data_IF_394539258405
#
_entry.id   IF_394539258405
#
_cell.length_a   1.000
_cell.length_b   1.000
_cell.length_c   1.000
_cell.angle_alpha   90.00
_cell.angle_beta   90.00
_cell.angle_gamma   90.00
#
_symmetry.space_group_name_H-M   'P 1'
#
loop_
_entity.id
_entity.type
_entity.pdbx_description
1 polymer ?
#
# COMPACT_ATOMS: atom_id res chain seq x y z
N UNK A 1 -9.17 5.63 -34.79
CA UNK A 1 -7.25 6.55 -34.39
C UNK A 1 -7.64 6.80 -32.86
N UNK A 2 -8.49 8.01 -33.07
CA UNK A 2 -8.52 8.86 -31.91
C UNK A 2 -9.03 8.70 -30.97
N UNK A 3 -10.14 7.80 -30.63
CA UNK A 3 -10.51 6.94 -29.94
C UNK A 3 -9.66 5.98 -28.85
N UNK A 4 -8.94 5.48 -29.80
CA UNK A 4 -7.72 4.79 -28.97
C UNK A 4 -6.47 5.34 -28.76
N UNK A 5 -6.09 5.74 -29.07
CA UNK A 5 -5.42 6.41 -28.75
C UNK A 5 -5.12 7.52 -27.25
N UNK A 6 -6.29 8.06 -27.55
CA UNK A 6 -7.35 8.81 -26.32
C UNK A 6 -7.32 7.44 -25.09
N UNK A 7 -7.99 6.36 -25.64
CA UNK A 7 -7.71 5.46 -24.03
C UNK A 7 -6.35 5.36 -23.63
N UNK A 8 -5.63 4.72 -24.71
CA UNK A 8 -4.05 4.46 -24.05
C UNK A 8 -3.30 5.17 -23.33
N UNK A 9 -3.55 6.41 -23.67
CA UNK A 9 -2.85 7.61 -23.52
C UNK A 9 -3.14 8.41 -22.00
N UNK A 10 -4.61 7.61 -22.01
CA UNK A 10 -5.25 9.23 -20.65
C UNK A 10 -5.31 7.81 -19.66
N UNK A 11 -5.66 6.51 -19.90
CA UNK A 11 -6.25 5.35 -18.72
C UNK A 11 -5.08 4.51 -18.55
N UNK A 12 -4.29 4.15 -19.59
CA UNK A 12 -3.02 3.36 -19.12
C UNK A 12 -1.64 4.23 -18.74
N UNK A 13 -1.46 5.01 -19.63
CA UNK A 13 0.14 5.61 -19.44
C UNK A 13 -0.41 6.44 -18.35
N UNK A 14 -1.61 7.01 -18.23
CA UNK A 14 -1.06 8.18 -17.12
C UNK A 14 -1.79 7.92 -15.74
N UNK A 15 -2.32 6.67 -16.13
CA UNK A 15 -2.55 5.80 -14.54
C UNK A 15 -1.80 5.66 -13.94
N UNK A 16 -0.71 4.93 -14.66
CA UNK A 16 0.23 4.69 -14.40
C UNK A 16 1.63 5.61 -13.54
N UNK A 17 1.69 6.58 -14.25
CA UNK A 17 2.20 7.68 -14.17
C UNK A 17 1.82 8.41 -13.04
N UNK A 18 0.64 8.92 -12.99
CA UNK A 18 0.32 9.50 -11.62
C UNK A 18 0.00 8.51 -10.37
N UNK A 19 -0.07 7.18 -10.33
CA UNK A 19 0.00 6.20 -9.63
C UNK A 19 1.42 5.77 -8.96
N UNK A 20 2.57 6.03 -10.38
CA UNK A 20 4.17 5.85 -8.78
C UNK A 20 4.08 7.90 -8.67
N UNK A 21 3.93 8.54 -9.77
CA UNK A 21 4.05 10.23 -8.43
C UNK A 21 3.39 10.08 -7.12
N UNK A 22 2.23 9.54 -6.95
CA UNK A 22 1.41 9.82 -5.62
C UNK A 22 2.23 8.03 -4.63
N UNK A 23 2.91 7.38 -5.48
CA UNK A 23 3.48 6.47 -4.49
C UNK A 23 4.69 6.77 -3.99
N UNK A 24 5.82 7.60 -4.66
CA UNK A 24 6.74 8.30 -4.29
C UNK A 24 6.23 9.55 -3.58
N UNK A 25 5.45 10.24 -3.51
CA UNK A 25 5.61 11.35 -2.80
C UNK A 25 4.65 11.48 -1.20
N UNK A 26 3.49 9.66 -1.29
CA UNK A 26 3.86 8.95 -0.43
C UNK A 26 4.88 8.77 0.78
N UNK A 27 5.81 8.32 0.10
CA UNK A 27 7.06 7.81 0.58
C UNK A 27 7.87 8.29 1.62
N UNK A 28 8.17 10.17 1.47
CA UNK A 28 8.98 11.05 2.06
C UNK A 28 7.64 11.29 3.34
N UNK A 29 6.23 11.31 3.45
CA UNK A 29 5.40 11.68 4.74
C UNK A 29 5.65 10.27 5.41
N UNK A 30 5.51 9.01 5.02
CA UNK A 30 5.40 7.85 5.56
C UNK A 30 6.83 7.88 6.59
N UNK A 31 7.48 8.27 5.98
CA UNK A 31 8.97 8.45 6.58
C UNK A 31 9.34 9.12 7.58
N UNK A 32 8.93 10.06 7.92
CA UNK A 32 8.35 11.46 8.90
C UNK A 32 7.46 10.75 9.78
N UNK A 33 6.62 10.00 9.67
CA UNK A 33 5.93 9.54 10.71
C UNK A 33 6.32 8.62 11.53
N UNK A 34 6.95 7.50 11.05
CA UNK A 34 8.06 6.39 11.37
C UNK A 34 8.67 6.93 11.90
N UNK A 35 9.88 7.99 11.75
CA UNK A 35 10.71 8.14 12.79
C UNK A 35 10.53 8.99 13.92
N UNK A 36 9.31 9.84 13.87
CA UNK A 36 8.53 10.13 15.17
C UNK A 36 7.75 9.50 15.72
N UNK A 37 7.76 7.79 15.12
CA UNK A 37 6.60 6.74 16.14
C UNK A 37 7.77 5.54 17.03
N UNK A 38 7.38 5.62 18.33
CA UNK A 38 7.95 4.93 18.86
C UNK A 38 7.27 3.36 19.44
N UNK A 39 5.77 3.18 18.65
CA UNK A 39 5.28 2.26 18.94
C UNK A 39 5.65 1.08 17.82
N UNK A 40 6.74 0.26 18.41
CA UNK A 40 6.68 -1.06 17.72
C UNK A 40 5.71 -1.29 16.80
N UNK A 41 4.21 -2.04 17.38
CA UNK A 41 3.66 -2.34 16.32
C UNK A 41 3.24 -1.57 15.83
N UNK A 42 2.93 -0.25 15.67
CA UNK A 42 2.96 0.56 14.48
C UNK A 42 3.80 0.86 13.74
N UNK A 43 5.23 0.88 14.33
CA UNK A 43 6.20 0.50 13.38
C UNK A 43 6.39 -0.74 12.41
N UNK A 44 5.75 -1.80 12.29
CA UNK A 44 5.86 -3.15 11.96
C UNK A 44 4.70 -2.67 10.64
N UNK A 45 3.57 -2.33 10.85
CA UNK A 45 2.63 -1.38 9.44
C UNK A 45 3.49 -0.92 8.88
N UNK A 46 3.96 -0.18 9.10
CA UNK A 46 4.92 0.65 7.79
C UNK A 46 6.29 -0.15 7.43
N UNK A 47 6.49 -1.40 8.16
CA UNK A 47 7.50 -2.14 7.33
C UNK A 47 6.27 -3.46 6.12
N UNK A 48 5.18 -3.45 6.89
CA UNK A 48 4.12 -4.17 6.25
C UNK A 48 3.67 -3.58 4.89
N UNK A 49 3.41 -2.13 5.07
CA UNK A 49 3.35 -1.19 4.27
C UNK A 49 4.27 -1.02 2.64
N UNK A 50 5.79 -1.15 2.95
CA UNK A 50 6.76 -1.15 2.01
C UNK A 50 6.88 -2.22 1.51
N UNK A 51 7.05 -3.74 2.54
CA UNK A 51 7.11 -5.14 1.95
C UNK A 51 6.11 -5.29 0.83
N UNK A 52 4.95 -5.45 1.19
CA UNK A 52 3.31 -5.07 0.35
C UNK A 52 3.81 -4.29 -1.25
N UNK A 53 4.22 -3.22 -0.69
CA UNK A 53 4.79 -2.28 -2.12
C UNK A 53 5.75 -3.09 -3.01
N UNK A 54 6.85 -3.63 -2.37
CA UNK A 54 7.92 -4.37 -2.91
C UNK A 54 7.64 -5.57 -3.71
N UNK A 55 6.63 -6.52 -2.92
CA UNK A 55 6.01 -7.92 -3.41
C UNK A 55 4.78 -7.43 -4.12
N UNK A 56 4.15 -6.51 -4.38
CA UNK A 56 2.83 -6.32 -5.81
C UNK A 56 3.95 -5.71 -6.72
N UNK A 57 4.95 -4.88 -6.18
CA UNK A 57 5.91 -4.05 -7.46
C UNK A 57 6.65 -5.42 -8.56
N UNK A 58 6.78 -6.38 -7.76
CA UNK A 58 7.56 -7.34 -7.60
C UNK A 58 6.64 -8.39 -9.12
N UNK A 59 5.58 -8.75 -8.27
CA UNK A 59 4.45 -9.66 -8.90
C UNK A 59 4.13 -8.59 -10.66
N UNK A 60 3.79 -7.55 -10.33
CA UNK A 60 3.39 -6.73 -11.66
C UNK A 60 4.73 -6.83 -12.84
N UNK A 61 5.43 -6.46 -12.62
CA UNK A 61 6.70 -6.56 -13.04
C UNK A 61 6.99 -7.54 -13.64
N UNK A 62 7.27 -8.52 -13.56
CA UNK A 62 7.50 -10.23 -13.43
C UNK A 62 6.34 -10.62 -14.77
N UNK A 63 4.98 -10.76 -14.10
CA UNK A 63 3.97 -11.00 -15.01
C UNK A 63 4.15 -10.46 -16.24
N UNK A 64 4.27 -9.02 -15.99
CA UNK A 64 4.21 -7.91 -17.42
C UNK A 64 5.52 -8.21 -18.32
N UNK A 65 6.62 -8.73 -17.46
CA UNK A 65 8.04 -8.91 -18.31
C UNK A 65 8.32 -10.50 -18.99
N UNK A 66 7.76 -11.21 -18.16
CA UNK A 66 7.70 -12.56 -18.51
C UNK A 66 6.47 -13.31 -19.08
N UNK A 67 5.52 -11.89 -19.35
CA UNK A 67 4.32 -12.60 -19.97
C UNK A 67 4.11 -13.84 -20.91
N UNK A 68 4.97 -13.54 -22.29
CA UNK A 68 5.17 -14.71 -23.24
C UNK A 68 5.62 -16.40 -22.90
N UNK A 69 6.19 -16.12 -21.70
CA UNK A 69 6.96 -17.60 -20.92
C UNK A 69 5.89 -18.09 -20.00
N UNK A 70 5.55 -17.28 -19.32
CA UNK A 70 5.06 -17.84 -17.97
C UNK A 70 3.32 -18.57 -18.80
N UNK A 71 2.55 -17.35 -19.40
CA UNK A 71 1.31 -18.05 -19.82
C UNK A 71 1.36 -19.50 -20.60
N UNK A 72 2.49 -20.27 -20.66
CA UNK A 72 3.11 -21.42 -21.18
C UNK A 72 2.96 -22.39 -20.45
N UNK A 73 3.17 -22.27 -18.76
CA UNK A 73 3.22 -22.54 -17.93
C UNK A 73 2.13 -23.72 -17.66
N UNK A 74 1.82 -24.51 -17.08
CA UNK A 74 0.98 -25.54 -16.43
C UNK A 74 0.04 -24.74 -15.44
N UNK A 75 1.40 -23.79 -14.62
CA UNK A 75 0.01 -22.91 -13.89
C UNK A 75 0.82 -21.87 -13.81
N UNK A 76 -0.58 -20.89 -14.17
CA UNK A 76 -0.13 -19.42 -14.41
C UNK A 76 -0.29 -19.25 -13.18
N UNK A 77 0.66 -18.39 -12.40
CA UNK A 77 0.71 -17.41 -11.01
C UNK A 77 0.16 -16.34 -11.18
N UNK A 78 -0.59 -16.21 -11.79
CA UNK A 78 -1.35 -14.90 -11.94
C UNK A 78 -1.02 -13.77 -11.35
N UNK A 79 0.42 -12.87 -11.88
CA UNK A 79 1.07 -11.81 -11.13
C UNK A 79 0.07 -10.30 -11.32
N UNK A 80 -0.31 -10.36 -12.28
CA UNK A 80 -1.14 -9.07 -12.12
C UNK A 80 -2.31 -9.17 -11.11
N UNK A 81 -3.08 -10.73 -10.84
CA UNK A 81 -4.43 -10.87 -9.69
C UNK A 81 -3.36 -10.62 -8.07
N UNK A 82 -2.22 -11.20 -8.20
CA UNK A 82 -1.73 -11.31 -7.25
C UNK A 82 -0.77 -9.44 -6.64
N UNK A 83 -0.82 -8.93 -7.68
CA UNK A 83 -0.24 -7.07 -7.55
C UNK A 83 -1.69 -6.56 -7.12
N UNK A 84 -3.05 -7.02 -7.22
CA UNK A 84 -4.18 -6.49 -7.14
C UNK A 84 -3.85 -7.26 -5.24
N UNK A 85 -3.68 -8.13 -5.20
CA UNK A 85 -4.19 -8.37 -3.54
C UNK A 85 -2.83 -7.86 -2.62
N UNK A 86 -1.57 -7.63 -2.90
CA UNK A 86 -0.60 -7.00 -2.38
C UNK A 86 -0.60 -5.38 -2.57
N UNK A 87 -1.20 -5.09 -3.47
CA UNK A 87 -1.58 -3.13 -3.36
C UNK A 87 -2.87 -3.23 -2.45
N UNK A 88 -4.24 -4.27 -2.84
CA UNK A 88 -5.08 -3.89 -1.30
C UNK A 88 -4.45 -4.28 0.36
N UNK A 89 -3.61 -4.91 0.80
CA UNK A 89 -2.95 -4.68 1.90
C UNK A 89 -1.98 -3.64 2.29
N UNK A 90 -1.26 -3.16 1.13
CA UNK A 90 -0.73 -2.12 0.95
C UNK A 90 -1.07 -0.90 1.42
N UNK A 91 -2.32 -0.76 0.67
CA UNK A 91 -3.11 0.33 0.80
C UNK A 91 -3.70 0.74 2.69
N UNK A 92 -4.52 -0.80 3.13
CA UNK A 92 -4.62 -1.24 4.33
C UNK A 92 -3.95 -0.72 5.00
N UNK A 93 -2.60 -1.33 5.09
CA UNK A 93 -1.27 -1.02 6.35
C UNK A 93 -0.89 0.72 6.38
N UNK A 94 -0.59 0.89 5.08
CA UNK A 94 -0.67 2.49 5.08
C UNK A 94 -1.38 3.06 5.57
N UNK A 95 -3.01 3.22 5.72
CA UNK A 95 -4.52 3.90 5.63
C UNK A 95 -3.80 3.63 7.42
N UNK A 96 -3.90 2.28 8.31
CA UNK A 96 -3.64 1.95 9.91
C UNK A 96 -2.43 2.46 10.17
N UNK A 97 -1.47 2.85 9.81
CA UNK A 97 -0.52 3.70 10.16
C UNK A 97 -0.57 4.75 10.34
N UNK A 98 -1.17 5.48 9.43
CA UNK A 98 -1.65 7.09 9.14
C UNK A 98 -2.69 7.18 10.43
N UNK A 99 -3.50 6.26 10.43
CA UNK A 99 -4.93 7.06 11.43
C UNK A 99 -4.08 6.50 13.00
N UNK A 100 -3.34 5.46 13.05
CA UNK A 100 -2.31 5.73 14.45
C UNK A 100 -1.78 6.80 14.62
N UNK A 101 -0.26 7.28 13.20
CA UNK A 101 0.15 8.36 13.85
C UNK A 101 -0.79 9.80 14.34
N UNK A 102 -1.55 10.09 13.42
CA UNK A 102 -2.97 11.01 13.23
C UNK A 102 -3.46 10.89 14.81
N UNK A 103 -3.88 9.63 15.19
CA UNK A 103 -4.53 9.64 16.90
C UNK A 103 -3.76 10.09 18.03
N UNK A 104 -2.34 10.03 17.35
CA UNK A 104 -0.72 9.96 18.59
C UNK A 104 -0.95 11.43 18.33
N UNK A 105 -1.08 12.15 17.05
CA UNK A 105 -1.01 13.71 17.33
C UNK A 105 -2.19 14.78 18.37
N UNK A 106 -3.36 13.89 17.86
CA UNK A 106 -4.31 14.47 18.62
C UNK A 106 -4.13 14.22 20.10
N UNK A 107 -3.00 13.85 20.69
CA UNK A 107 -2.84 13.01 21.99
C UNK A 107 -4.05 12.31 22.76
N UNK A 108 -4.65 11.63 21.84
CA UNK A 108 -5.47 10.47 22.16
C UNK A 108 -4.68 8.95 22.56
N UNK A 109 -4.71 7.98 23.01
CA UNK A 109 -4.15 6.56 23.14
C UNK A 109 -4.71 5.74 22.13
N UNK A 110 -3.72 5.84 21.11
CA UNK A 110 -4.12 4.97 19.88
C UNK A 110 -2.90 3.29 20.32
N UNK A 111 -3.92 2.34 20.09
CA UNK A 111 -3.09 0.73 19.97
C UNK A 111 -4.01 0.08 18.85
N UNK A 112 -2.74 -0.50 18.60
CA UNK A 112 -2.73 -1.54 17.61
C UNK A 112 -3.14 -2.83 17.94
N UNK A 113 -4.28 -3.22 17.64
CA UNK A 113 -4.99 -4.72 18.08
C UNK A 113 -5.33 -5.60 16.82
N UNK A 114 -5.16 -6.71 17.17
CA UNK A 114 -5.94 -7.72 16.03
C UNK A 114 -6.92 -8.55 15.82
N UNK A 115 -8.13 -8.65 14.70
CA UNK A 115 -8.94 -9.58 14.23
C UNK A 115 -8.43 -10.47 13.35
N UNK A 116 -8.62 -11.89 13.48
CA UNK A 116 -8.52 -12.61 12.52
C UNK A 116 -6.59 -12.40 11.91
N UNK A 117 -6.32 -12.08 12.59
CA UNK A 117 -4.64 -11.63 12.36
C UNK A 117 -4.44 -10.59 11.73
N UNK A 118 -5.51 -9.62 11.28
CA UNK A 118 -5.61 -8.23 10.95
C UNK A 118 -5.82 -7.53 11.77
N UNK A 119 -4.03 -6.30 11.71
CA UNK A 119 -3.84 -5.48 12.57
C UNK A 119 -4.81 -4.11 12.34
N UNK A 120 -5.91 -3.87 13.19
CA UNK A 120 -6.95 -2.48 12.93
C UNK A 120 -6.00 -1.81 14.56
N UNK A 121 -6.48 -0.32 13.98
CA UNK A 121 -6.34 0.78 15.27
C UNK A 121 -7.50 0.82 15.85
N UNK A 122 -7.19 0.55 16.90
CA UNK A 122 -7.99 1.24 18.17
C UNK A 122 -8.07 2.89 18.96
N UNK A 123 -9.05 3.26 18.97
CA UNK A 123 -8.19 4.61 19.33
C UNK A 123 -9.38 4.99 20.88
N UNK A 124 -8.46 5.35 21.43
CA UNK A 124 -9.19 5.36 22.96
C UNK A 124 -8.93 7.07 23.06
N UNK A 125 -10.02 7.77 22.81
CA UNK A 125 -10.23 9.36 22.92
C UNK A 125 -9.98 9.94 24.94
N UNK A 126 -9.36 10.81 25.02
CA UNK A 126 -9.08 11.28 26.25
C UNK A 126 -10.12 12.19 25.96
N UNK A 127 -11.27 12.56 27.15
CA UNK A 127 -12.50 13.07 27.07
C UNK A 127 -11.67 14.50 27.10
N UNK A 128 -11.97 15.87 26.60
CA UNK A 128 -11.82 17.25 26.60
C UNK A 128 -12.50 17.70 28.00
N UNK A 129 -11.77 17.88 28.73
CA UNK A 129 -12.42 19.19 29.98
C UNK A 129 -13.62 19.70 29.31
#
# INVERSE_FOLDING_TARGET
>A
AFATFHSLFRFDLGFKIHYIILALLCLPRMYKYYIHTTEPAAKRLAHLYILTLILGGMCWLLDRTFCDTVSTWYINPQGHALWHIFMGFNAYFANAFLQFCRAQQREWRPEIRHVLGLPYVKIFKVKSE
#
